data_IF_042621572351
#
_entry.id   IF_042621572351
#
_cell.length_a   1.000
_cell.length_b   1.000
_cell.length_c   1.000
_cell.angle_alpha   90.00
_cell.angle_beta   90.00
_cell.angle_gamma   90.00
#
_symmetry.space_group_name_H-M   'P 1'
#
loop_
_entity.id
_entity.type
_entity.pdbx_description
1 polymer ?
#
# COMPACT_ATOMS: atom_id res chain seq x y z
N UNK A 1 5.60 -12.95 58.70
CA UNK A 1 4.90 -12.49 59.42
C UNK A 1 5.11 -10.55 59.54
N UNK A 2 4.41 -9.83 59.54
CA UNK A 2 2.85 -9.92 59.60
C UNK A 2 2.04 -8.92 58.59
N UNK A 3 1.09 -9.62 57.90
CA UNK A 3 -0.37 -9.08 57.67
C UNK A 3 -0.32 -7.56 57.59
N UNK A 4 -0.90 -6.38 56.78
CA UNK A 4 -2.10 -5.53 57.20
C UNK A 4 -3.22 -5.17 56.78
N UNK A 5 -4.19 -6.04 56.70
CA UNK A 5 -5.56 -5.63 55.86
C UNK A 5 -6.05 -4.03 55.96
N UNK A 6 -7.06 -3.29 55.39
CA UNK A 6 -7.72 -2.38 54.98
C UNK A 6 -8.90 -2.47 53.81
N UNK A 7 -9.59 -3.30 54.50
CA UNK A 7 -10.95 -2.79 54.77
C UNK A 7 -11.73 -1.64 53.83
N UNK A 8 -13.04 -2.08 53.22
CA UNK A 8 -14.40 -1.90 52.70
C UNK A 8 -14.36 -0.73 52.85
N UNK A 9 -15.36 0.53 52.39
CA UNK A 9 -16.20 1.36 53.08
C UNK A 9 -17.34 1.72 51.77
N UNK A 10 -18.47 1.28 51.87
CA UNK A 10 -19.26 1.18 51.30
C UNK A 10 -20.22 2.29 51.61
N UNK A 11 -20.56 3.58 51.12
CA UNK A 11 -21.70 4.71 51.40
C UNK A 11 -22.56 4.64 50.46
N UNK A 12 -23.43 4.27 51.10
CA UNK A 12 -25.15 4.16 50.44
C UNK A 12 -25.84 6.09 50.90
N UNK A 13 -26.58 6.47 50.11
CA UNK A 13 -27.27 7.72 50.44
C UNK A 13 -28.51 7.55 49.54
N UNK A 14 -29.94 7.66 50.18
CA UNK A 14 -31.33 7.51 49.84
C UNK A 14 -31.64 8.66 49.23
N UNK A 15 -32.53 8.65 48.56
CA UNK A 15 -34.09 8.95 48.39
C UNK A 15 -34.25 10.88 48.11
N UNK A 16 -34.73 10.71 47.66
CA UNK A 16 -36.38 11.86 47.95
C UNK A 16 -37.24 11.58 46.55
N UNK A 17 -38.32 11.51 46.57
CA UNK A 17 -39.27 11.63 45.34
C UNK A 17 -40.05 13.06 45.73
N UNK A 18 -39.94 13.94 44.90
CA UNK A 18 -41.13 14.83 44.88
C UNK A 18 -41.97 14.81 44.09
N UNK A 19 -43.75 14.10 43.86
CA UNK A 19 -44.71 14.35 43.17
C UNK A 19 -45.15 16.29 43.36
N UNK A 20 -45.64 16.12 42.40
CA UNK A 20 -46.90 17.39 42.69
C UNK A 20 -47.38 17.72 40.72
N UNK A 21 -48.09 17.45 40.59
CA UNK A 21 -49.92 17.97 40.54
C UNK A 21 -50.04 19.52 39.50
N UNK A 22 -51.12 18.58 39.07
CA UNK A 22 -51.74 19.71 38.11
C UNK A 22 -52.20 20.76 38.23
N UNK A 23 -52.49 21.90 37.61
CA UNK A 23 -53.81 22.62 37.55
C UNK A 23 -53.69 22.85 36.29
N UNK A 24 -55.02 22.65 35.82
CA UNK A 24 -55.78 23.00 34.48
C UNK A 24 -55.94 24.64 34.63
N UNK A 25 -56.12 25.35 33.47
CA UNK A 25 -56.81 26.70 33.41
C UNK A 25 -57.37 27.17 32.32
N UNK A 26 -58.74 27.77 31.88
CA UNK A 26 -59.62 27.28 30.38
C UNK A 26 -59.59 28.94 29.58
N UNK A 27 -59.94 28.29 28.95
CA UNK A 27 -60.24 29.45 27.77
C UNK A 27 -60.24 31.17 27.56
N UNK A 28 -60.07 31.64 26.40
CA UNK A 28 -60.30 32.92 26.20
C UNK A 28 -59.71 32.55 24.87
N UNK A 29 -60.95 32.83 23.74
CA UNK A 29 -60.89 33.49 22.28
C UNK A 29 -61.57 34.74 22.00
N UNK A 30 -60.50 35.39 21.29
CA UNK A 30 -61.50 36.09 20.09
C UNK A 30 -61.44 36.09 18.51
N UNK A 31 -62.22 36.24 17.72
CA UNK A 31 -62.63 36.03 16.77
C UNK A 31 -61.61 36.99 15.76
N UNK A 32 -61.42 36.53 14.89
CA UNK A 32 -61.69 37.06 13.05
C UNK A 32 -60.14 37.67 12.47
N UNK A 33 -59.88 36.73 11.54
CA UNK A 33 -59.51 37.55 10.22
C UNK A 33 -59.08 36.05 9.43
N UNK A 34 -59.85 36.22 8.24
CA UNK A 34 -59.86 35.39 7.04
C UNK A 34 -58.14 35.45 6.42
N UNK A 35 -57.44 34.57 6.16
CA UNK A 35 -56.33 34.30 5.97
C UNK A 35 -56.57 33.17 4.58
N UNK A 36 -55.96 33.25 3.00
CA UNK A 36 -56.32 32.46 2.63
C UNK A 36 -54.83 30.99 2.68
N UNK A 37 -55.73 29.91 2.06
CA UNK A 37 -55.13 28.93 2.30
C UNK A 37 -54.26 28.79 1.95
N UNK A 38 -53.11 28.10 3.19
CA UNK A 38 -51.62 27.99 2.93
C UNK A 38 -51.71 26.59 2.15
N UNK A 39 -51.07 26.56 0.81
CA UNK A 39 -51.00 25.07 -0.02
C UNK A 39 -49.80 24.60 0.59
N UNK A 40 -50.53 23.41 0.67
CA UNK A 40 -49.77 22.07 1.62
C UNK A 40 -48.60 22.18 0.65
N UNK A 41 -47.22 22.14 0.75
CA UNK A 41 -46.11 21.44 -0.04
C UNK A 41 -46.01 20.12 0.42
N UNK A 42 -46.13 19.56 -0.49
CA UNK A 42 -46.34 18.36 -0.42
C UNK A 42 -45.26 17.41 0.07
N UNK A 43 -44.54 16.52 0.65
CA UNK A 43 -43.36 16.04 1.02
C UNK A 43 -42.21 15.93 -0.23
N UNK A 44 -41.13 16.38 0.12
CA UNK A 44 -40.04 16.23 -0.51
C UNK A 44 -39.50 14.55 -0.75
N UNK A 45 -40.36 13.68 -1.24
CA UNK A 45 -40.04 12.34 -1.76
C UNK A 45 -37.96 12.42 -1.18
N UNK A 46 -37.93 11.88 -0.13
CA UNK A 46 -36.36 11.55 0.02
C UNK A 46 -36.05 10.84 -0.97
N UNK A 47 -34.95 11.59 -1.81
CA UNK A 47 -33.80 10.77 -2.78
C UNK A 47 -33.64 9.04 -2.32
N UNK A 48 -33.70 7.97 -3.50
CA UNK A 48 -33.34 6.96 -3.21
C UNK A 48 -31.73 6.85 -2.66
N UNK A 49 -31.75 6.24 -1.18
CA UNK A 49 -30.49 6.22 -0.66
C UNK A 49 -29.83 5.31 -1.82
N UNK A 50 -29.09 5.68 -2.13
CA UNK A 50 -28.05 5.30 -3.32
C UNK A 50 -27.37 3.71 -2.72
N UNK A 51 -27.91 2.68 -3.53
CA UNK A 51 -27.96 1.50 -2.46
C UNK A 51 -25.59 1.58 -2.25
N UNK A 52 -25.57 1.45 -0.97
CA UNK A 52 -24.35 1.61 -0.55
C UNK A 52 -23.38 0.67 -1.49
N UNK A 53 -21.83 0.68 -2.22
CA UNK A 53 -21.20 -0.01 -2.82
C UNK A 53 -20.07 -0.58 -2.21
N UNK A 54 -20.39 -2.14 -1.52
CA UNK A 54 -19.52 -2.59 -1.05
C UNK A 54 -18.00 -2.94 -1.66
N UNK A 55 -16.63 -3.17 -1.58
CA UNK A 55 -15.79 -3.21 -2.44
C UNK A 55 -14.80 -4.10 -0.74
N UNK A 56 -15.10 -5.19 -1.53
CA UNK A 56 -13.91 -6.53 -0.75
C UNK A 56 -12.65 -6.19 -0.95
N UNK A 57 -11.69 -6.87 0.02
CA UNK A 57 -10.38 -6.85 -0.16
C UNK A 57 -9.95 -7.96 0.89
N UNK A 58 -8.68 -8.89 0.07
CA UNK A 58 -8.15 -9.76 1.05
C UNK A 58 -6.54 -9.27 0.98
N UNK A 59 -6.11 -9.28 1.64
CA UNK A 59 -4.71 -9.22 2.04
C UNK A 59 -3.64 -10.68 1.50
N UNK A 60 -3.05 -10.52 1.68
CA UNK A 60 -1.57 -12.11 1.47
C UNK A 60 -1.41 -11.94 2.72
N UNK A 61 -0.76 -13.07 3.08
CA UNK A 61 0.18 -13.33 4.74
C UNK A 61 0.86 -12.34 5.19
N UNK A 62 1.18 -11.05 4.93
CA UNK A 62 2.04 -10.02 5.30
C UNK A 62 0.73 -8.82 6.14
N UNK A 63 -0.56 -8.96 5.56
CA UNK A 63 -1.49 -8.45 6.05
C UNK A 63 -1.29 -6.97 6.19
N UNK A 64 -2.42 -6.42 7.32
CA UNK A 64 -2.12 -5.22 7.56
C UNK A 64 -1.05 -4.60 8.32
N UNK A 65 -0.21 -3.70 8.21
CA UNK A 65 0.83 -3.21 9.49
C UNK A 65 2.46 -3.67 8.77
N UNK A 66 2.33 -4.40 7.28
CA UNK A 66 3.22 -4.59 6.84
C UNK A 66 4.06 -2.84 6.04
N UNK A 67 3.25 -2.35 6.54
CA UNK A 67 4.18 -0.60 6.18
C UNK A 67 4.52 -0.56 4.58
N UNK A 68 4.20 -1.54 4.22
CA UNK A 68 4.74 -1.61 2.21
C UNK A 68 3.43 -1.99 1.37
N UNK A 69 2.98 -3.44 1.08
CA UNK A 69 2.27 -3.70 0.06
C UNK A 69 0.98 -3.51 0.48
N UNK A 70 0.61 -4.57 1.21
CA UNK A 70 -0.73 -4.37 1.72
C UNK A 70 -0.85 -3.19 2.34
N UNK A 71 -0.36 -2.30 2.73
CA UNK A 71 -0.61 -1.28 3.73
C UNK A 71 -1.29 -0.14 2.30
N UNK A 72 -0.57 -0.20 1.22
CA UNK A 72 -0.88 0.39 0.05
C UNK A 72 -1.64 0.13 -0.50
N UNK A 73 -2.32 -0.96 -0.25
CA UNK A 73 -3.52 -1.39 -1.23
C UNK A 73 -4.74 -1.17 -0.56
N UNK A 74 -4.82 -1.49 0.97
CA UNK A 74 -5.67 -0.70 2.09
C UNK A 74 -5.81 0.52 1.89
N UNK A 75 -5.02 1.35 1.86
CA UNK A 75 -4.81 3.24 1.11
C UNK A 75 -5.58 3.59 0.23
N UNK A 76 -5.35 2.82 -0.83
CA UNK A 76 -6.26 2.89 -2.29
C UNK A 76 -7.71 2.62 -1.71
N UNK A 77 -8.37 1.45 -1.09
CA UNK A 77 -9.42 1.46 -1.29
C UNK A 77 -10.23 2.27 0.27
N UNK A 78 -9.50 1.81 1.18
CA UNK A 78 -10.04 2.74 2.33
C UNK A 78 -10.22 4.07 2.30
N UNK A 79 -9.19 4.88 2.32
CA UNK A 79 -8.61 6.29 2.28
C UNK A 79 -8.89 6.68 1.33
N UNK A 80 -8.15 6.43 0.04
CA UNK A 80 -8.33 7.21 -1.18
C UNK A 80 -9.89 6.54 -1.58
N UNK A 81 -10.20 4.99 -1.85
CA UNK A 81 -11.34 4.83 -2.43
C UNK A 81 -13.02 4.98 -1.31
N UNK A 82 -12.58 4.98 -0.18
CA UNK A 82 -13.75 5.07 0.71
C UNK A 82 -14.09 6.46 1.04
N UNK A 83 -13.25 7.07 1.57
CA UNK A 83 -12.57 8.14 2.59
C UNK A 83 -12.53 7.65 3.93
N UNK A 84 -12.34 6.42 4.47
CA UNK A 84 -12.33 5.53 5.63
C UNK A 84 -10.98 5.77 6.39
N UNK A 85 -11.20 5.55 7.50
CA UNK A 85 -9.82 4.86 8.11
C UNK A 85 -10.33 3.98 9.00
N UNK A 86 -9.47 2.62 9.50
CA UNK A 86 -9.57 2.14 10.70
C UNK A 86 -8.70 2.16 11.99
N UNK A 87 -9.97 2.48 13.16
CA UNK A 87 -9.71 2.57 13.82
C UNK A 87 -10.42 2.69 15.35
N UNK A 88 -9.71 1.78 16.62
CA UNK A 88 -10.30 1.20 17.57
C UNK A 88 -11.59 0.05 16.97
N UNK A 89 -10.88 -0.90 15.81
CA UNK A 89 -11.96 -2.28 15.98
C UNK A 89 -13.37 -1.38 14.55
N UNK A 90 -13.03 -0.45 14.01
CA UNK A 90 -14.19 0.27 13.07
C UNK A 90 -13.60 1.33 12.35
N UNK A 91 -14.41 1.35 11.39
CA UNK A 91 -14.04 2.85 10.23
C UNK A 91 -14.99 3.90 10.93
N UNK A 92 -13.88 5.27 10.39
CA UNK A 92 -14.71 6.60 10.34
C UNK A 92 -14.13 7.50 9.60
N UNK A 93 -14.64 7.89 9.36
CA UNK A 93 -14.40 9.36 7.88
C UNK A 93 -13.20 9.62 8.34
N UNK A 94 -12.33 9.81 7.30
CA UNK A 94 -10.70 10.34 6.58
C UNK A 94 -10.85 11.97 6.64
N UNK A 95 -10.47 12.49 7.74
CA UNK A 95 -10.35 13.85 7.90
C UNK A 95 -9.92 14.34 5.90
N UNK A 96 -10.01 15.79 6.06
CA UNK A 96 -9.22 16.35 4.39
C UNK A 96 -7.84 16.38 4.34
N UNK A 97 -7.11 16.39 6.03
CA UNK A 97 -5.63 16.23 6.06
C UNK A 97 -4.78 15.05 5.65
N UNK A 98 -5.94 14.24 6.59
CA UNK A 98 -5.31 12.86 6.67
C UNK A 98 -5.22 12.52 5.15
N UNK A 99 -6.28 12.52 4.33
CA UNK A 99 -6.71 12.23 2.55
C UNK A 99 -5.07 13.18 1.85
N UNK A 100 -4.71 14.31 2.50
CA UNK A 100 -3.78 15.12 1.56
C UNK A 100 -2.46 14.86 1.71
N UNK A 101 -2.27 14.04 3.47
CA UNK A 101 -0.98 14.06 4.01
C UNK A 101 -0.25 12.50 3.02
N UNK A 102 -1.21 11.36 2.44
CA UNK A 102 -1.16 10.06 1.86
C UNK A 102 -0.70 11.08 0.27
N UNK A 103 -1.14 12.03 -0.02
CA UNK A 103 -0.48 12.49 -1.39
C UNK A 103 0.07 12.49 -1.82
N UNK A 104 1.41 12.27 -2.90
CA UNK A 104 2.47 12.44 -3.49
C UNK A 104 2.33 14.14 -4.60
N UNK A 105 3.06 14.72 -4.54
CA UNK A 105 2.92 16.23 -5.30
C UNK A 105 2.36 15.50 -6.36
N UNK A 106 2.81 14.80 -7.27
CA UNK A 106 2.68 14.14 -8.77
C UNK A 106 1.19 13.63 -8.56
N UNK A 107 0.58 12.99 -7.83
CA UNK A 107 -0.76 12.66 -7.70
C UNK A 107 -1.92 13.49 -7.28
N UNK A 108 -1.45 14.51 -6.04
CA UNK A 108 -1.93 15.78 -6.04
C UNK A 108 -2.90 16.18 -7.01
N UNK A 109 -2.04 16.06 -8.60
CA UNK A 109 -2.97 16.73 -9.66
C UNK A 109 -3.92 15.88 -10.48
N UNK A 110 -4.20 14.29 -9.91
CA UNK A 110 -4.76 13.13 -10.66
C UNK A 110 -6.12 13.70 -10.01
N UNK A 111 -6.80 14.37 -9.07
CA UNK A 111 -8.31 14.85 -8.47
C UNK A 111 -8.32 13.35 -7.70
N UNK A 112 -7.74 13.10 -7.18
CA UNK A 112 -8.03 11.76 -6.19
C UNK A 112 -8.90 12.47 -5.25
N UNK A 113 -10.31 12.06 -4.99
CA UNK A 113 -11.03 11.82 -4.58
C UNK A 113 -11.79 10.88 -3.67
N UNK A 114 -12.12 10.95 -2.65
CA UNK A 114 -12.96 9.66 -1.99
C UNK A 114 -14.29 9.28 -3.49
N UNK A 115 -14.75 7.97 -3.22
CA UNK A 115 -15.86 7.90 -4.10
C UNK A 115 -17.19 7.54 -3.15
N UNK A 116 -18.32 8.36 -3.52
CA UNK A 116 -19.06 8.25 -2.30
C UNK A 116 -20.18 6.62 -2.91
N UNK A 117 -20.65 6.54 -1.66
CA UNK A 117 -21.18 5.34 -0.90
C UNK A 117 -20.49 3.96 -1.20
N UNK A 118 -19.17 4.39 -1.04
CA UNK A 118 -17.96 3.33 -0.95
C UNK A 118 -18.27 2.80 0.28
N UNK A 119 -18.06 1.58 0.64
CA UNK A 119 -18.01 0.66 2.08
C UNK A 119 -17.11 -0.34 1.87
N UNK A 120 -15.58 0.06 2.64
CA UNK A 120 -14.75 -1.17 2.60
C UNK A 120 -15.06 -2.19 3.65
N UNK A 121 -14.40 -3.83 2.82
CA UNK A 121 -15.03 -4.83 3.68
C UNK A 121 -13.59 -5.39 3.71
N UNK A 122 -12.59 -5.50 4.28
CA UNK A 122 -11.43 -6.07 4.43
C UNK A 122 -11.29 -7.50 5.15
N UNK A 123 -10.88 -8.33 4.77
CA UNK A 123 -10.62 -9.17 5.21
C UNK A 123 -8.62 -10.12 5.20
N UNK A 124 -8.10 -10.55 6.57
CA UNK A 124 -6.79 -10.46 6.27
C UNK A 124 -6.63 -12.36 6.53
N UNK A 125 -5.13 -12.46 5.31
CA UNK A 125 -5.47 -13.87 5.51
C UNK A 125 -3.53 -14.10 6.23
N UNK A 126 -4.10 -15.60 6.98
CA UNK A 126 -2.73 -15.57 7.58
C UNK A 126 -2.13 -16.89 7.29
N UNK A 127 -2.62 -17.60 6.52
CA UNK A 127 -2.59 -18.72 5.46
C UNK A 127 -2.54 -18.86 4.21
N UNK A 128 -1.50 -19.17 3.46
CA UNK A 128 -2.43 -19.09 1.78
C UNK A 128 -3.49 -19.87 1.64
N UNK A 129 -4.29 -20.57 2.51
CA UNK A 129 -5.43 -21.64 2.46
C UNK A 129 -6.50 -20.66 2.40
N UNK A 130 -6.43 -19.67 3.55
CA UNK A 130 -7.59 -18.59 3.61
C UNK A 130 -8.03 -17.72 2.48
N UNK A 131 -7.26 -17.86 0.96
CA UNK A 131 -7.09 -17.04 0.19
C UNK A 131 -8.63 -17.22 -0.64
N UNK A 132 -8.75 -18.53 -0.67
CA UNK A 132 -9.80 -18.99 -1.70
C UNK A 132 -11.52 -18.77 -0.50
N UNK A 133 -11.28 -18.99 0.55
CA UNK A 133 -12.30 -19.04 1.55
C UNK A 133 -12.98 -17.40 1.89
N UNK A 134 -11.61 -16.76 2.25
CA UNK A 134 -11.92 -15.17 1.77
C UNK A 134 -12.56 -14.40 0.98
N UNK A 135 -11.95 -14.56 0.00
CA UNK A 135 -12.58 -14.15 -1.38
C UNK A 135 -14.18 -14.48 -2.05
N UNK A 136 -14.59 -16.13 -1.26
CA UNK A 136 -16.34 -16.58 -1.92
C UNK A 136 -16.57 -15.64 -0.51
N UNK A 137 -16.22 -15.44 0.71
CA UNK A 137 -16.64 -15.04 1.76
C UNK A 137 -16.95 -13.14 1.55
N UNK A 138 -16.16 -12.66 0.63
CA UNK A 138 -16.66 -11.13 0.23
C UNK A 138 -17.86 -11.40 -1.10
N UNK A 139 -17.39 -12.40 -1.50
CA UNK A 139 -19.01 -12.43 -2.61
C UNK A 139 -19.85 -12.56 -2.11
N UNK A 140 -20.03 -13.80 -1.04
CA UNK A 140 -21.52 -14.47 -0.33
C UNK A 140 -21.63 -12.92 0.30
N UNK A 141 -21.21 -11.89 1.25
CA UNK A 141 -21.54 -10.62 1.70
C UNK A 141 -22.27 -9.82 0.28
N UNK A 142 -22.34 -9.88 -0.44
CA UNK A 142 -22.60 -9.14 -1.65
C UNK A 142 -22.15 -8.14 -2.16
N UNK A 143 -20.40 -7.76 -2.44
CA UNK A 143 -19.18 -7.36 -2.85
C UNK A 143 -19.65 -6.98 -4.25
N UNK A 144 -19.60 -5.47 -4.73
CA UNK A 144 -19.35 -5.59 -6.52
C UNK A 144 -18.45 -5.64 -7.06
N UNK A 145 -17.16 -5.83 -6.00
CA UNK A 145 -15.35 -6.50 -6.33
C UNK A 145 -15.13 -6.81 -5.57
N UNK A 146 -14.19 -7.59 -5.60
CA UNK A 146 -12.87 -8.51 -4.21
C UNK A 146 -11.74 -8.25 -4.86
N UNK A 147 -11.08 -7.79 -4.47
CA UNK A 147 -9.65 -7.33 -4.44
C UNK A 147 -9.02 -8.49 -4.10
N UNK A 148 -8.20 -9.03 -4.81
CA UNK A 148 -6.64 -10.16 -4.27
C UNK A 148 -5.44 -9.45 -4.81
N UNK A 149 -4.99 -9.10 -2.91
CA UNK A 149 -3.31 -8.35 -3.03
C UNK A 149 -2.45 -9.06 -2.82
N UNK A 150 -2.19 -9.41 -4.38
CA UNK A 150 -0.81 -10.11 -4.65
C UNK A 150 -0.88 -11.32 -5.26
N UNK A 151 0.62 -11.38 -5.97
CA UNK A 151 0.47 -12.68 -6.54
C UNK A 151 0.41 -14.10 -6.65
N UNK A 152 0.42 -14.42 -4.78
CA UNK A 152 0.10 -15.79 -4.09
C UNK A 152 -1.38 -15.98 -4.21
N UNK A 153 -2.68 -14.70 -4.43
CA UNK A 153 -3.75 -15.10 -4.37
C UNK A 153 -4.41 -15.24 -5.88
N UNK A 154 -3.37 -15.23 -6.93
CA UNK A 154 -3.61 -15.51 -8.46
C UNK A 154 -4.75 -16.87 -8.48
N UNK A 155 -4.69 -18.18 -8.04
CA UNK A 155 -5.20 -19.09 -8.20
C UNK A 155 -6.69 -18.85 -7.19
N UNK A 156 -6.90 -18.22 -6.39
CA UNK A 156 -7.70 -17.95 -5.71
C UNK A 156 -8.96 -16.98 -6.43
N UNK A 157 -8.25 -16.07 -6.79
CA UNK A 157 -9.21 -15.04 -7.33
C UNK A 157 -9.70 -15.55 -8.95
N UNK A 158 -8.68 -16.60 -9.33
CA UNK A 158 -9.26 -17.10 -10.90
C UNK A 158 -10.18 -18.01 -10.60
N UNK A 159 -10.48 -18.99 -9.60
CA UNK A 159 -11.24 -20.07 -9.09
C UNK A 159 -12.68 -19.26 -8.45
N UNK A 160 -12.95 -18.18 -7.73
CA UNK A 160 -13.79 -17.64 -7.11
C UNK A 160 -14.66 -17.16 -7.94
N UNK A 161 -13.60 -16.12 -8.96
CA UNK A 161 -14.18 -15.67 -10.31
C UNK A 161 -14.40 -16.19 -11.34
N UNK A 162 -14.57 -17.43 -11.64
CA UNK A 162 -15.26 -18.40 -12.59
C UNK A 162 -16.10 -18.77 -11.73
N UNK A 163 -16.62 -19.40 -10.71
CA UNK A 163 -17.62 -19.68 -10.35
C UNK A 163 -18.75 -17.96 -10.15
N UNK A 164 -18.44 -16.77 -10.18
CA UNK A 164 -19.12 -15.78 -9.98
C UNK A 164 -18.69 -14.89 -11.06
N UNK A 165 -19.38 -15.01 -11.92
CA UNK A 165 -18.96 -13.75 -13.11
C UNK A 165 -19.42 -12.95 -13.29
N UNK A 166 -20.49 -12.53 -11.97
CA UNK A 166 -21.38 -11.63 -11.66
C UNK A 166 -20.85 -10.22 -10.85
N UNK A 167 -19.57 -10.91 -10.10
CA UNK A 167 -18.73 -10.02 -9.10
C UNK A 167 -17.81 -9.67 -10.28
N UNK A 168 -16.98 -8.88 -9.92
CA UNK A 168 -16.25 -7.91 -10.22
C UNK A 168 -14.91 -8.26 -9.66
N UNK A 169 -13.71 -8.48 -10.16
CA UNK A 169 -12.86 -8.92 -9.21
C UNK A 169 -11.50 -8.08 -9.74
N UNK A 170 -10.31 -7.30 -8.59
CA UNK A 170 -9.25 -6.81 -8.73
C UNK A 170 -8.06 -8.17 -8.37
N UNK A 171 -6.65 -8.22 -9.27
CA UNK A 171 -5.87 -9.03 -8.81
C UNK A 171 -4.66 -7.78 -8.84
N UNK A 172 -3.92 -7.99 -7.98
CA UNK A 172 -3.05 -7.07 -7.98
C UNK A 172 -1.41 -8.42 -8.32
N UNK A 173 -0.40 -7.36 -8.85
CA UNK A 173 0.89 -8.41 -9.31
C UNK A 173 0.64 -9.68 -9.99
N UNK A 174 -0.28 -10.04 -10.62
CA UNK A 174 -0.04 -10.95 -11.62
C UNK A 174 -1.43 -10.97 -12.61
N UNK A 175 -1.37 -11.63 -13.60
CA UNK A 175 -2.09 -11.88 -14.45
C UNK A 175 -2.59 -13.25 -14.49
N UNK A 176 -4.09 -13.58 -14.82
CA UNK A 176 -3.94 -15.11 -14.74
C UNK A 176 -3.36 -16.04 -15.78
N UNK A 177 -3.14 -16.77 -15.67
CA UNK A 177 -2.42 -18.07 -16.43
C UNK A 177 -3.12 -19.38 -16.43
N UNK A 178 -3.26 -20.01 -17.92
CA UNK A 178 -3.69 -21.38 -18.06
C UNK A 178 -2.68 -22.21 -17.19
N UNK A 179 -3.14 -23.15 -17.33
CA UNK A 179 -1.86 -25.06 -16.81
C UNK A 179 -0.27 -24.86 -17.47
N UNK A 180 -0.35 -24.35 -18.81
CA UNK A 180 1.12 -24.37 -19.78
C UNK A 180 1.64 -22.56 -19.17
N UNK A 181 1.26 -21.62 -17.98
CA UNK A 181 1.90 -20.81 -18.05
C UNK A 181 1.30 -19.57 -19.27
N UNK A 182 0.34 -19.75 -19.56
CA UNK A 182 -0.03 -18.83 -20.74
C UNK A 182 -0.71 -18.01 -20.43
N UNK A 183 -0.57 -16.38 -20.42
CA UNK A 183 -1.44 -15.65 -19.93
C UNK A 183 -2.92 -15.36 -20.84
N UNK A 184 -3.96 -15.44 -19.79
CA UNK A 184 -5.62 -15.28 -20.61
C UNK A 184 -5.92 -14.08 -19.61
N UNK A 185 -7.68 -13.74 -19.93
CA UNK A 185 -8.04 -12.72 -19.50
C UNK A 185 -9.63 -13.24 -18.93
N UNK A 186 -10.39 -12.71 -17.97
CA UNK A 186 -11.55 -13.35 -17.70
C UNK A 186 -12.45 -11.51 -17.61
N UNK A 187 -13.63 -11.46 -18.14
CA UNK A 187 -14.39 -10.06 -18.61
C UNK A 187 -14.55 -9.67 -16.94
N UNK A 188 -14.83 -10.22 -16.04
CA UNK A 188 -14.91 -10.03 -14.41
C UNK A 188 -13.60 -9.46 -13.97
N UNK A 189 -12.44 -9.94 -14.08
CA UNK A 189 -10.94 -9.73 -13.37
C UNK A 189 -10.53 -8.58 -14.17
N UNK A 190 -9.92 -7.66 -13.69
CA UNK A 190 -8.80 -6.36 -13.77
C UNK A 190 -7.62 -7.32 -13.52
N UNK A 191 -7.00 -7.47 -14.02
CA UNK A 191 -5.23 -7.75 -13.46
C UNK A 191 -4.54 -5.82 -13.50
N UNK A 192 -3.89 -6.03 -12.13
CA UNK A 192 -2.96 -4.58 -12.61
C UNK A 192 -1.85 -4.88 -11.85
N UNK A 193 -0.81 -5.05 -12.90
CA UNK A 193 0.80 -5.07 -13.13
C UNK A 193 1.42 -4.11 -12.41
N UNK A 194 2.78 -3.67 -12.81
CA UNK A 194 3.94 -2.79 -12.18
C UNK A 194 4.89 -2.77 -13.19
N UNK A 195 5.82 -1.55 -13.52
CA UNK A 195 7.16 -1.95 -14.25
C UNK A 195 7.97 -1.68 -13.30
N UNK A 196 8.17 -2.62 -12.38
CA UNK A 196 8.79 -2.56 -10.56
C UNK A 196 10.52 -2.54 -10.91
N UNK A 197 10.86 -2.93 -12.63
CA UNK A 197 12.34 -2.65 -12.83
C UNK A 197 12.66 -1.08 -13.30
N UNK A 198 11.77 -0.06 -13.58
CA UNK A 198 11.79 1.58 -13.60
C UNK A 198 11.77 1.87 -12.39
N UNK A 199 10.93 1.58 -11.30
CA UNK A 199 11.32 2.35 -10.41
C UNK A 199 12.71 1.73 -9.59
N UNK A 200 13.02 0.50 -9.36
CA UNK A 200 13.91 -0.22 -9.00
C UNK A 200 15.39 0.36 -9.74
N UNK A 201 15.10 0.78 -10.92
CA UNK A 201 16.42 1.54 -11.61
C UNK A 201 16.75 2.66 -10.96
N UNK A 202 16.06 3.08 -10.50
CA UNK A 202 16.01 4.89 -10.15
C UNK A 202 16.61 4.88 -8.90
N UNK A 203 16.23 4.17 -7.88
CA UNK A 203 16.84 3.80 -7.15
C UNK A 203 17.73 3.07 -6.54
N UNK A 204 18.35 2.25 -7.76
CA UNK A 204 19.62 1.77 -7.97
C UNK A 204 20.67 2.55 -8.37
N UNK A 205 20.09 3.85 -9.25
CA UNK A 205 20.84 4.57 -9.77
C UNK A 205 21.49 5.85 -8.68
N UNK A 206 20.09 6.04 -7.67
CA UNK A 206 20.47 6.54 -6.43
C UNK A 206 21.55 6.19 -5.40
N UNK A 207 21.28 4.71 -5.18
CA UNK A 207 22.36 3.94 -4.47
C UNK A 207 23.55 3.61 -4.76
N UNK A 208 24.05 3.34 -6.18
CA UNK A 208 25.02 4.17 -7.08
C UNK A 208 26.20 5.40 -6.72
N UNK A 209 25.04 5.99 -6.81
CA UNK A 209 26.04 7.45 -6.47
C UNK A 209 26.14 7.76 -4.97
N UNK A 210 24.89 7.46 -4.31
CA UNK A 210 25.16 7.40 -2.86
C UNK A 210 26.43 6.74 -2.01
N UNK A 211 26.51 5.29 -2.42
CA UNK A 211 27.36 4.72 -1.93
C UNK A 211 29.05 5.34 -2.30
N UNK A 212 29.87 5.51 -0.84
CA UNK A 212 31.59 5.47 -0.77
C UNK A 212 32.36 4.25 -0.74
N UNK A 213 31.52 3.01 -0.63
CA UNK A 213 31.90 1.72 -0.65
C UNK A 213 32.33 1.24 -1.91
N UNK A 214 31.54 1.78 -2.80
CA UNK A 214 31.30 0.43 -4.16
C UNK A 214 30.84 -0.57 -3.90
N UNK A 215 29.93 -0.78 -2.87
CA UNK A 215 29.21 -1.88 -2.31
C UNK A 215 28.22 -1.67 -1.90
N UNK A 216 26.96 -2.13 -2.47
CA UNK A 216 25.20 -1.84 -2.27
C UNK A 216 24.80 -3.63 -1.93
N UNK A 217 23.68 -3.06 -1.03
CA UNK A 217 22.95 -4.32 -0.90
C UNK A 217 21.69 -4.65 -1.61
N UNK A 218 20.76 -5.90 -2.11
CA UNK A 218 19.76 -5.58 -2.42
C UNK A 218 19.02 -6.88 -1.52
N UNK A 219 18.05 -6.83 -1.31
CA UNK A 219 17.40 -7.95 0.03
C UNK A 219 15.95 -8.46 -0.84
N UNK A 220 15.84 -9.30 -0.94
CA UNK A 220 14.27 -9.93 -1.90
C UNK A 220 13.42 -10.56 -0.91
N UNK A 221 12.43 -10.56 -1.16
CA UNK A 221 11.52 -11.90 -0.33
C UNK A 221 11.57 -13.08 -1.10
N UNK A 222 10.91 -13.74 -1.59
CA UNK A 222 10.81 -14.81 -2.23
C UNK A 222 11.76 -14.80 -3.69
N UNK A 223 11.92 -15.46 -4.49
CA UNK A 223 13.39 -15.75 -5.28
C UNK A 223 11.72 -16.38 -6.32
N UNK A 224 10.83 -15.01 -6.89
CA UNK A 224 10.17 -15.28 -8.29
C UNK A 224 10.47 -14.41 -9.08
N UNK A 225 9.79 -14.81 -10.12
CA UNK A 225 9.95 -13.63 -11.65
C UNK A 225 9.31 -12.08 -11.33
N UNK A 226 8.52 -11.90 -10.17
CA UNK A 226 8.49 -10.53 -9.68
C UNK A 226 9.08 -9.65 -9.22
N UNK A 227 9.97 -10.66 -8.18
CA UNK A 227 11.30 -10.10 -7.42
C UNK A 227 12.43 -9.76 -8.14
N UNK A 228 12.71 -10.86 -9.16
CA UNK A 228 13.67 -10.67 -9.79
C UNK A 228 13.61 -9.47 -11.04
N UNK A 229 12.50 -8.69 -11.13
CA UNK A 229 12.57 -7.58 -11.84
C UNK A 229 12.85 -6.20 -10.95
N UNK A 230 12.75 -6.26 -9.50
CA UNK A 230 13.06 -5.84 -8.68
C UNK A 230 14.80 -6.12 -8.39
N UNK A 231 15.51 -6.87 -8.74
CA UNK A 231 16.62 -6.82 -8.74
C UNK A 231 17.34 -6.40 -10.04
N UNK A 232 16.67 -6.64 -10.83
CA UNK A 232 16.84 -6.43 -12.69
C UNK A 232 17.50 -4.47 -12.42
N UNK A 233 16.45 -4.17 -12.61
CA UNK A 233 15.94 -2.83 -12.59
C UNK A 233 17.67 -2.26 -11.12
N UNK A 234 17.35 -2.45 -10.34
CA UNK A 234 18.47 -2.08 -9.19
C UNK A 234 19.92 -2.06 -9.53
N UNK A 235 20.05 -3.51 -10.12
CA UNK A 235 21.53 -3.62 -10.63
C UNK A 235 21.71 -2.94 -11.85
N UNK A 236 20.86 -2.70 -12.44
CA UNK A 236 20.66 -2.31 -13.99
C UNK A 236 21.60 -0.41 -13.54
N UNK A 237 20.46 0.06 -12.73
CA UNK A 237 21.04 1.19 -12.29
C UNK A 237 22.15 1.20 -11.45
N UNK A 238 22.52 0.93 -10.22
CA UNK A 238 23.80 0.93 -10.16
C UNK A 238 24.58 1.00 -11.04
N UNK A 239 24.60 0.17 -12.31
CA UNK A 239 25.75 0.18 -13.08
C UNK A 239 25.61 1.08 -13.48
N UNK A 240 24.82 1.81 -13.98
CA UNK A 240 24.50 3.16 -14.77
C UNK A 240 25.15 4.15 -13.85
N UNK A 241 25.26 4.62 -12.99
CA UNK A 241 25.98 5.28 -12.30
C UNK A 241 27.05 5.16 -11.60
N UNK A 242 27.19 3.36 -11.07
CA UNK A 242 28.28 3.79 -10.15
C UNK A 242 29.01 2.12 -10.79
N UNK A 243 29.63 1.91 -12.06
CA UNK A 243 29.95 0.56 -12.93
C UNK A 243 30.73 -0.37 -12.20
N UNK A 244 31.41 0.29 -10.80
CA UNK A 244 32.81 -0.18 -10.12
C UNK A 244 32.01 -0.88 -8.77
N UNK A 245 31.02 -0.67 -8.66
CA UNK A 245 30.23 -1.19 -7.31
C UNK A 245 29.38 -2.84 -7.80
N UNK A 246 30.15 -3.25 -6.56
CA UNK A 246 29.36 -4.76 -6.58
C UNK A 246 27.67 -4.91 -5.58
N UNK A 247 26.81 -5.37 -6.14
CA UNK A 247 25.60 -5.55 -5.76
C UNK A 247 25.77 -6.56 -4.82
N UNK A 248 25.69 -6.82 -3.94
CA UNK A 248 25.29 -8.07 -2.94
C UNK A 248 23.76 -8.68 -3.02
N UNK A 249 23.44 -9.73 -3.47
CA UNK A 249 22.15 -10.14 -3.56
C UNK A 249 21.87 -11.04 -2.61
N UNK A 250 20.97 -10.99 -1.94
CA UNK A 250 20.48 -12.42 -0.97
C UNK A 250 18.60 -12.19 -0.86
N UNK A 251 18.06 -13.26 -0.77
CA UNK A 251 16.70 -13.54 -0.51
C UNK A 251 16.58 -13.93 0.83
N UNK A 252 15.45 -13.58 1.51
CA UNK A 252 14.70 -13.76 2.98
C UNK A 252 14.21 -15.49 2.83
N UNK A 253 13.49 -15.92 1.79
CA UNK A 253 12.46 -16.85 1.52
C UNK A 253 10.93 -16.39 1.71
N UNK A 254 10.81 -15.12 2.01
CA UNK A 254 9.34 -15.12 2.82
C UNK A 254 9.28 -13.67 2.30
N UNK A 255 7.99 -13.16 3.20
CA UNK A 255 7.44 -11.81 3.20
C UNK A 255 7.12 -11.56 4.41
N UNK A 256 7.40 -11.94 5.29
CA UNK A 256 5.95 -12.17 6.97
C UNK A 256 7.66 -12.47 7.66
N UNK A 257 7.94 -12.79 7.69
CA UNK A 257 9.87 -12.64 8.41
C UNK A 257 10.33 -11.94 8.76
N UNK A 258 10.21 -10.90 9.22
CA UNK A 258 11.04 -9.63 10.10
C UNK A 258 12.52 -9.99 10.59
N UNK A 259 12.04 -11.62 10.87
CA UNK A 259 13.58 -11.64 11.72
C UNK A 259 14.89 -12.14 10.78
N UNK A 260 14.45 -12.89 9.86
CA UNK A 260 15.06 -13.24 8.60
C UNK A 260 15.59 -11.83 8.08
N UNK A 261 14.92 -11.26 7.36
CA UNK A 261 15.26 -9.83 7.50
C UNK A 261 15.89 -9.11 7.76
N UNK A 262 15.96 -9.00 9.39
CA UNK A 262 16.97 -8.41 9.71
C UNK A 262 18.29 -9.38 9.93
N UNK A 263 18.05 -10.49 9.67
CA UNK A 263 19.73 -11.27 9.79
C UNK A 263 20.45 -10.91 8.11
N UNK A 264 19.52 -10.83 7.30
CA UNK A 264 19.92 -10.63 5.80
C UNK A 264 20.20 -9.44 5.36
N UNK A 265 19.89 -8.02 6.31
CA UNK A 265 20.30 -6.86 6.56
C UNK A 265 21.99 -6.67 7.40
N UNK A 266 22.26 -7.45 8.21
CA UNK A 266 22.89 -7.34 9.44
C UNK A 266 24.52 -7.92 7.96
N UNK A 267 23.88 -9.03 7.96
CA UNK A 267 24.98 -9.48 7.25
C UNK A 267 25.44 -8.78 6.11
N UNK A 268 24.47 -8.54 4.89
CA UNK A 268 25.11 -7.22 4.02
C UNK A 268 26.07 -6.06 4.75
N UNK A 269 25.31 -5.56 5.38
CA UNK A 269 26.30 -4.81 6.48
C UNK A 269 27.49 -5.23 6.78
N UNK A 270 27.64 -5.80 7.31
CA UNK A 270 29.13 -6.63 7.93
C UNK A 270 30.16 -6.64 6.53
N UNK A 271 29.11 -7.52 5.52
CA UNK A 271 30.01 -7.23 3.87
C UNK A 271 30.24 -6.13 3.89
N UNK A 272 29.88 -4.95 3.78
CA UNK A 272 30.32 -3.89 3.93
C UNK A 272 29.15 -3.27 2.77
N UNK A 273 28.25 -3.21 2.55
CA UNK A 273 27.26 -2.42 1.78
C UNK A 273 26.77 -1.57 2.57
N UNK A 274 27.06 -0.02 2.27
CA UNK A 274 26.75 0.91 2.54
C UNK A 274 25.08 1.53 2.24
N UNK A 275 25.20 0.80 1.05
CA UNK A 275 23.01 1.12 0.86
C UNK A 275 22.99 0.16 0.73
N UNK A 276 21.48 -0.66 1.24
CA UNK A 276 20.31 -1.75 1.36
C UNK A 276 19.31 -1.42 0.72
N UNK A 277 19.17 -1.80 -0.28
CA UNK A 277 17.84 -1.70 -0.62
C UNK A 277 16.79 -3.01 -0.63
N UNK A 278 15.88 -3.21 -0.46
CA UNK A 278 14.76 -4.13 -0.14
C UNK A 278 13.54 -4.32 -0.94
N UNK A 279 13.38 -5.37 -1.65
CA UNK A 279 11.97 -5.90 -2.01
C UNK A 279 11.15 -7.13 -1.26
N UNK A 280 10.86 -6.99 -0.05
CA UNK A 280 10.60 -7.96 0.76
C UNK A 280 9.38 -7.71 1.59
N UNK A 281 8.51 -7.12 1.36
CA UNK A 281 6.88 -6.92 2.34
C UNK A 281 7.56 -6.86 4.06
N UNK A 282 7.15 -7.59 4.76
CA UNK A 282 7.11 -7.10 6.18
C UNK A 282 8.68 -7.95 6.52
N UNK A 283 9.53 -8.44 5.91
CA UNK A 283 10.70 -8.82 6.42
C UNK A 283 11.70 -7.70 5.87
N UNK A 284 11.39 -6.39 4.89
CA UNK A 284 12.15 -5.04 5.17
C UNK A 284 11.96 -4.44 5.97
N UNK A 285 10.80 -4.64 7.26
CA UNK A 285 11.10 -3.81 8.21
C UNK A 285 12.76 -4.30 9.27
N UNK A 286 12.75 -5.42 9.29
CA UNK A 286 13.75 -6.31 9.90
C UNK A 286 14.83 -5.39 9.24
N UNK A 287 15.21 -5.65 7.67
CA UNK A 287 16.19 -5.12 7.08
C UNK A 287 16.45 -3.19 7.38
N UNK A 288 15.61 -2.43 7.62
CA UNK A 288 15.06 -1.19 7.81
C UNK A 288 15.95 -1.28 9.28
N UNK A 289 15.41 -2.10 10.23
CA UNK A 289 15.92 -1.99 11.65
C UNK A 289 17.61 -2.24 11.41
N UNK A 290 17.91 -3.40 11.13
CA UNK A 290 19.28 -3.80 10.96
C UNK A 290 20.20 -2.46 11.00
N UNK A 291 19.64 -1.78 9.45
CA UNK A 291 20.82 -0.73 9.01
C UNK A 291 20.72 0.45 10.38
N UNK A 292 19.70 0.46 10.79
CA UNK A 292 18.99 1.96 12.06
C UNK A 292 20.18 1.39 12.98
N UNK A 293 19.92 0.15 13.17
CA UNK A 293 21.31 -0.09 14.60
C UNK A 293 22.60 0.12 14.06
N UNK A 294 22.63 -0.40 13.31
CA UNK A 294 24.28 -0.23 12.48
C UNK A 294 24.64 1.55 12.21
N UNK A 295 23.83 2.23 11.84
CA UNK A 295 23.65 3.47 12.02
C UNK A 295 23.87 4.28 13.37
N UNK A 296 22.63 3.64 14.28
CA UNK A 296 23.26 4.04 15.56
C UNK A 296 24.82 3.72 16.23
N UNK A 297 25.20 2.77 15.63
CA UNK A 297 26.75 2.12 16.24
C UNK A 297 27.35 3.08 15.18
N UNK A 298 27.46 4.18 14.26
CA UNK A 298 28.70 5.02 13.42
C UNK A 298 28.82 4.44 12.70
N UNK A 299 28.15 3.65 11.68
CA UNK A 299 28.06 3.13 10.61
C UNK A 299 27.48 4.04 9.38
N UNK A 300 28.26 4.71 8.21
CA UNK A 300 27.30 5.61 7.85
C UNK A 300 26.90 4.49 6.79
N UNK A 301 26.03 4.23 6.99
CA UNK A 301 25.09 2.88 6.34
C UNK A 301 23.73 3.61 5.49
N UNK A 302 23.03 3.42 4.60
CA UNK A 302 21.35 3.67 4.36
C UNK A 302 20.82 2.33 3.86
N UNK A 303 19.39 2.70 4.02
CA UNK A 303 18.47 1.96 3.12
C UNK A 303 17.61 2.62 2.55
N UNK A 304 17.07 1.41 1.44
CA UNK A 304 15.68 1.80 0.39
C UNK A 304 14.64 1.40 0.74
N UNK A 305 13.70 1.78 1.06
CA UNK A 305 12.33 1.24 0.99
C UNK A 305 12.00 0.48 -0.08
N UNK A 306 10.62 -0.03 0.01
CA UNK A 306 9.78 -0.38 -0.88
C UNK A 306 8.34 0.10 -1.16
N UNK A 307 7.60 0.44 -1.63
CA UNK A 307 6.08 0.35 -2.10
C UNK A 307 5.16 1.41 -1.13
N UNK A 308 5.89 1.74 -0.35
CA UNK A 308 5.37 3.02 0.29
C UNK A 308 6.20 3.67 1.02
N UNK A 309 5.95 4.88 1.36
CA UNK A 309 7.25 5.90 1.65
C UNK A 309 7.48 5.46 3.35
N UNK A 310 8.76 4.74 3.56
CA UNK A 310 9.06 4.22 4.30
C UNK A 310 10.43 4.99 5.76
N UNK A 311 9.95 6.41 4.96
CA UNK A 311 11.05 6.84 5.63
C UNK A 311 10.45 7.39 7.52
N UNK A 312 9.21 7.12 7.75
CA UNK A 312 9.21 7.58 9.29
C UNK A 312 9.44 5.94 10.23
N UNK A 313 9.94 5.14 9.57
CA UNK A 313 10.41 3.72 10.44
C UNK A 313 11.87 3.81 10.71
N UNK A 314 12.88 4.90 10.19
CA UNK A 314 13.85 5.36 10.40
C UNK A 314 14.92 6.52 9.86
N UNK A 315 13.60 7.93 9.78
CA UNK A 315 13.68 8.95 9.30
C UNK A 315 15.57 9.52 9.30
N UNK A 316 16.50 9.08 9.82
CA UNK A 316 18.09 9.21 9.50
C UNK A 316 18.84 7.87 8.93
N UNK A 317 17.90 6.79 8.51
CA UNK A 317 18.70 5.65 8.03
C UNK A 317 17.92 5.83 6.47
N UNK A 318 16.73 6.03 6.29
CA UNK A 318 16.09 5.82 5.10
C UNK A 318 16.46 6.73 4.32
N UNK A 319 17.64 6.08 3.05
CA UNK A 319 17.50 7.29 2.00
C UNK A 319 16.30 7.84 0.85
N UNK A 320 15.67 6.59 0.59
CA UNK A 320 14.51 6.78 0.05
C UNK A 320 13.74 5.71 0.04
N UNK A 321 12.71 5.17 -0.84
CA UNK A 321 12.05 4.40 -1.22
C UNK A 321 11.41 4.42 -2.45
N UNK A 322 11.40 3.15 -3.23
CA UNK A 322 11.07 2.68 -4.44
C UNK A 322 9.39 2.60 -3.71
N UNK A 323 8.64 3.09 -4.88
CA UNK A 323 7.18 3.31 -4.56
C UNK A 323 6.72 3.14 -5.47
N UNK A 324 5.66 1.72 -4.94
CA UNK A 324 4.63 1.06 -6.08
C UNK A 324 3.72 0.98 -5.93
N UNK A 325 2.68 1.97 -6.33
CA UNK A 325 1.69 2.83 -6.16
C UNK A 325 0.32 1.49 -6.65
N UNK A 326 0.36 0.60 -5.37
CA UNK A 326 -0.87 -0.12 -5.42
C UNK A 326 -2.02 0.32 -4.84
N UNK A 327 -2.39 1.80 -4.56
CA UNK A 327 -2.90 2.42 -3.74
C UNK A 327 -3.73 3.41 -4.77
N UNK A 328 -2.90 3.39 -5.90
CA UNK A 328 -3.38 4.35 -7.17
C UNK A 328 -4.02 3.26 -7.71
N UNK A 329 -3.46 1.72 -7.80
CA UNK A 329 -4.27 0.78 -8.88
C UNK A 329 -5.57 0.20 -8.47
N UNK A 330 -6.15 0.35 -7.08
CA UNK A 330 -6.87 -0.26 -6.03
C UNK A 330 -7.69 1.34 -6.21
N UNK A 331 -7.24 2.21 -6.13
CA UNK A 331 -8.19 3.52 -6.01
C UNK A 331 -8.81 4.00 -7.81
N UNK A 332 -8.14 3.67 -8.59
CA UNK A 332 -8.48 3.53 -10.06
C UNK A 332 -9.57 2.54 -10.21
N UNK A 333 -9.46 0.91 -9.69
CA UNK A 333 -10.63 0.17 -9.90
C UNK A 333 -11.78 0.54 -9.09
N UNK A 334 -11.39 0.79 -8.20
CA UNK A 334 -12.77 1.37 -7.07
C UNK A 334 -13.70 2.69 -7.70
N UNK A 335 -12.78 3.43 -8.40
CA UNK A 335 -13.64 4.47 -8.95
C UNK A 335 -14.36 3.96 -10.59
N UNK A 336 -13.58 3.12 -11.06
CA UNK A 336 -13.79 2.84 -12.69
C UNK A 336 -15.10 2.06 -12.28
N UNK A 337 -15.15 1.41 -11.07
CA UNK A 337 -16.33 0.39 -10.87
C UNK A 337 -17.59 1.32 -10.29
N UNK A 338 -17.46 1.88 -9.15
CA UNK A 338 -18.59 2.74 -9.37
C UNK A 338 -18.89 3.76 -9.93
N UNK A 339 -18.54 4.35 -11.28
CA UNK A 339 -18.36 4.93 -12.80
C UNK A 339 -19.07 4.02 -13.81
N UNK A 340 -19.40 2.37 -12.98
CA UNK A 340 -19.60 1.06 -14.20
C UNK A 340 -19.02 1.10 -15.25
N UNK A 341 -17.49 1.44 -15.03
CA UNK A 341 -16.29 1.45 -16.07
C UNK A 341 -15.55 0.62 -15.84
N UNK A 342 -15.16 -0.76 -14.97
CA UNK A 342 -14.72 -1.29 -14.91
C UNK A 342 -15.04 -2.54 -15.75
N UNK A 343 -13.97 -2.66 -16.42
CA UNK A 343 -13.47 -3.47 -17.52
C UNK A 343 -12.62 -4.73 -16.96
N UNK A 344 -12.57 -6.29 -17.55
CA UNK A 344 -11.73 -7.02 -17.36
C UNK A 344 -9.95 -6.62 -18.03
N UNK A 345 -9.36 -7.89 -18.02
CA UNK A 345 -8.02 -7.39 -18.37
C UNK A 345 -6.87 -7.12 -17.98
N UNK A 346 -6.00 -6.77 -18.92
CA UNK A 346 -4.44 -6.29 -17.99
C UNK A 346 -4.25 -4.83 -18.09
N UNK A 347 -3.95 -4.61 -17.05
CA UNK A 347 -3.05 -2.89 -16.75
C UNK A 347 -1.86 -3.20 -16.11
N UNK A 348 -1.00 -2.17 -17.20
CA UNK A 348 0.47 -1.87 -16.75
C UNK A 348 1.02 -0.58 -16.30
N UNK A 349 1.36 -0.32 -15.11
CA UNK A 349 1.63 0.73 -14.59
C UNK A 349 3.56 1.44 -14.26
N UNK A 350 3.93 1.95 -15.26
CA UNK A 350 5.33 1.84 -14.96
C UNK A 350 5.43 3.71 -14.74
N UNK A 351 6.76 4.27 -15.09
CA UNK A 351 6.81 5.53 -14.85
C UNK A 351 6.07 6.32 -15.17
N UNK A 352 5.98 6.34 -16.42
CA UNK A 352 4.62 6.89 -17.29
C UNK A 352 3.19 7.32 -16.85
N UNK A 353 3.10 6.31 -16.15
CA UNK A 353 1.71 6.65 -15.79
C UNK A 353 1.41 6.85 -14.21
N UNK A 354 2.85 6.72 -13.68
CA UNK A 354 3.19 7.15 -12.42
C UNK A 354 2.38 6.20 -11.31
N UNK A 355 2.92 4.78 -11.75
CA UNK A 355 2.27 3.72 -10.91
C UNK A 355 3.75 3.12 -10.47
N UNK A 356 5.05 3.66 -10.83
CA UNK A 356 6.08 3.30 -9.90
C UNK A 356 7.02 4.92 -9.71
N UNK A 357 7.81 5.27 -8.96
CA UNK A 357 8.25 6.36 -8.63
C UNK A 357 9.53 5.83 -7.56
N UNK A 358 10.07 6.97 -6.71
CA UNK A 358 10.81 7.01 -5.36
C UNK A 358 10.13 8.12 -4.78
N UNK A 359 10.25 7.63 -3.15
CA UNK A 359 10.02 9.38 -2.20
C UNK A 359 10.77 10.11 -1.95
N UNK A 360 10.31 11.17 -1.52
CA UNK A 360 11.83 11.98 -1.65
C UNK A 360 12.60 11.93 -0.29
N UNK A 361 13.75 12.32 -1.23
CA UNK A 361 15.78 12.24 -0.76
C UNK A 361 15.52 12.76 0.71
N UNK A 362 15.52 13.02 2.10
CA UNK A 362 15.27 13.51 3.40
C UNK A 362 16.43 13.78 3.92
N UNK A 363 17.13 12.50 3.97
CA UNK A 363 18.91 12.65 4.16
C UNK A 363 19.68 13.15 3.81
N UNK A 364 20.86 13.48 4.31
CA UNK A 364 21.93 14.15 3.63
C UNK A 364 23.34 13.57 3.36
N UNK A 365 23.92 13.56 2.09
CA UNK A 365 24.46 13.02 1.67
C UNK A 365 25.58 14.02 0.49
N UNK A 366 27.23 13.75 0.39
CA UNK A 366 27.82 14.52 -0.42
C UNK A 366 27.42 14.45 -2.05
N UNK A 367 27.25 15.24 -2.80
CA UNK A 367 26.66 15.45 -4.13
C UNK A 367 25.23 15.34 -4.33
N UNK A 368 23.91 15.11 -3.24
CA UNK A 368 22.70 15.35 -3.12
C UNK A 368 21.75 15.09 -4.52
N UNK A 369 22.21 16.84 -4.88
CA UNK A 369 21.32 17.40 -5.31
C UNK A 369 22.04 17.10 -7.16
N UNK A 370 23.06 17.04 -7.38
CA UNK A 370 23.68 16.48 -8.60
C UNK A 370 23.18 14.68 -9.04
N UNK A 371 22.90 13.96 -7.77
CA UNK A 371 22.72 12.84 -7.95
C UNK A 371 21.02 12.49 -8.06
N UNK A 372 20.22 13.82 -7.45
CA UNK A 372 19.34 13.76 -7.50
C UNK A 372 19.18 14.17 -9.03
N UNK A 373 19.35 15.27 -9.88
CA UNK A 373 19.53 15.60 -11.05
C UNK A 373 19.78 14.20 -12.41
N UNK A 374 20.40 13.46 -11.40
CA UNK A 374 21.00 12.56 -12.35
C UNK A 374 20.31 11.59 -12.78
N UNK A 375 19.41 11.25 -11.30
CA UNK A 375 18.41 10.23 -11.33
C UNK A 375 16.96 10.94 -12.21
N UNK A 376 16.85 12.01 -12.05
CA UNK A 376 15.77 12.67 -13.46
C UNK A 376 16.08 12.58 -14.37
N UNK A 377 16.92 13.14 -15.17
CA UNK A 377 17.67 12.97 -16.71
C UNK A 377 16.92 11.13 -17.16
N UNK A 378 18.06 10.20 -16.34
CA UNK A 378 17.17 8.71 -16.71
C UNK A 378 16.00 8.63 -16.64
N UNK A 379 15.00 9.17 -15.33
CA UNK A 379 13.74 8.72 -15.76
C UNK A 379 13.04 9.04 -16.46
N UNK A 380 13.74 10.49 -17.48
CA UNK A 380 12.85 11.17 -18.51
C UNK A 380 13.62 10.36 -19.60
N UNK A 381 14.82 9.51 -19.93
CA UNK A 381 14.82 8.27 -20.58
C UNK A 381 14.04 7.30 -20.75
N UNK A 382 14.01 6.86 -19.60
CA UNK A 382 13.09 5.67 -19.61
C UNK A 382 11.34 5.69 -20.16
N UNK A 383 10.90 7.05 -19.57
CA UNK A 383 9.73 7.47 -19.89
C UNK A 383 9.74 7.91 -21.39
N UNK A 384 10.68 8.59 -22.49
CA UNK A 384 10.96 8.49 -23.43
C UNK A 384 11.02 7.52 -24.48
N UNK A 385 11.40 6.03 -22.99
CA UNK A 385 11.39 4.89 -24.02
C UNK A 385 13.32 5.19 -24.92
N UNK A 386 13.89 5.81 -24.65
CA UNK A 386 15.04 6.20 -24.86
C UNK A 386 16.42 5.23 -24.37
N UNK A 387 15.66 4.80 -22.95
CA UNK A 387 16.42 3.38 -22.12
C UNK A 387 15.64 2.35 -21.58
N UNK A 388 15.85 1.62 -22.20
CA UNK A 388 15.35 -0.36 -21.82
C UNK A 388 15.47 -0.74 -20.20
N UNK A 389 14.69 -0.73 -19.21
CA UNK A 389 15.58 -1.48 -18.17
C UNK A 389 15.10 -2.81 -18.12
N UNK A 390 16.62 -3.77 -17.99
CA UNK A 390 16.12 -5.19 -18.19
C UNK A 390 15.38 -5.49 -16.83
N UNK A 391 14.37 -6.58 -17.42
CA UNK A 391 12.93 -7.38 -16.35
C UNK A 391 14.02 -8.88 -15.58
N UNK A 392 14.70 -8.76 -16.31
CA UNK A 392 15.45 -10.26 -15.64
C UNK A 392 16.96 -9.77 -15.54
N UNK A 393 18.22 -10.47 -14.21
CA UNK A 393 19.25 -10.40 -14.06
C UNK A 393 19.91 -10.69 -14.82
N UNK A 394 19.73 -12.02 -15.79
CA UNK A 394 20.23 -12.71 -16.84
C UNK A 394 20.56 -11.81 -18.01
N UNK A 395 20.06 -10.77 -17.98
CA UNK A 395 19.91 -9.87 -19.43
C UNK A 395 20.66 -8.76 -19.18
N UNK A 396 21.42 -8.59 -17.42
CA UNK A 396 22.03 -7.80 -17.48
C UNK A 396 24.27 -7.85 -17.92
N UNK A 397 25.02 -7.05 -18.08
CA UNK A 397 26.13 -7.54 -18.77
C UNK A 397 26.80 -8.65 -17.32
N UNK A 398 27.22 -9.61 -17.78
CA UNK A 398 28.58 -10.36 -16.43
C UNK A 398 29.00 -9.24 -15.97
N UNK A 399 29.02 -9.03 -14.82
CA UNK A 399 29.63 -8.51 -13.64
C UNK A 399 30.95 -8.61 -13.87
N UNK A 400 32.34 -7.41 -14.54
CA UNK A 400 33.20 -8.00 -14.86
C UNK A 400 34.31 -8.69 -13.72
N UNK A 401 34.24 -9.55 -13.49
CA UNK A 401 35.24 -10.27 -12.40
C UNK A 401 35.87 -9.26 -11.84
N UNK A 402 36.31 -8.97 -10.54
CA UNK A 402 37.23 -8.30 -9.64
C UNK A 402 38.55 -8.67 -10.51
N UNK A 403 39.86 -7.68 -11.06
CA UNK A 403 40.51 -8.02 -11.39
C UNK A 403 41.44 -8.49 -9.92
N UNK A 404 42.15 -10.23 -10.36
CA UNK A 404 43.10 -10.41 -8.93
C UNK A 404 44.27 -9.63 -9.01
N UNK A 405 44.02 -8.84 -7.83
CA UNK A 405 45.44 -8.42 -7.70
C UNK A 405 46.49 -8.87 -6.95
#
# INVERSE_FOLDING_TARGET
>A
MPTSRHALRVSLVSGLLLVSACKKQEEAKPEGAAGKPAEATAPVAAAPKEKALKVGLVTDVGGRGDHSFNDSALRGLELWGAGKKMGGGSYKDASPEELKETLQQDLATRGIAPVAGVTPVVLQSKVPEDYEPNLQLLVDQGVGMAIGVGFMLENAVETVAKRNPDTKFLLIDSTLADAEGKPYTLPNVRSVLFREEQGSFLVGALAGLASKNNKVGFVGGMEVPLIKRFEAGFRAGVAATNPKATVLVNYTGSFDNVAAGKQVGQDLVTKGADVVYHAAGSDGMGVIQAVKEARAAGKPVFVIGVDSDQSHLAPEAVLTSMLKRVDLGVYEAVRDLAQGKLEGGDVTLGLKEGGVTYAPVRVEFPGKAEALQKVEELRAKIVAGELQVPTHPSQLPAAAAPAQK
#
